data_IF_397484064400
#
_entry.id   IF_397484064400
#
_cell.length_a   1.000
_cell.length_b   1.000
_cell.length_c   1.000
_cell.angle_alpha   90.00
_cell.angle_beta   90.00
_cell.angle_gamma   90.00
#
_symmetry.space_group_name_H-M   'P 1'
#
loop_
_entity.id
_entity.type
_entity.pdbx_description
1 polymer ?
#
# COMPACT_ATOMS: atom_id res chain seq x y z
N UNK A 1 40.60 13.04 -20.25
CA UNK A 1 39.71 12.77 -21.49
C UNK A 1 39.20 11.29 -20.88
N UNK A 2 37.66 11.77 -20.75
CA UNK A 2 36.67 10.81 -20.63
C UNK A 2 36.23 10.16 -22.04
N UNK A 3 36.32 9.56 -22.18
CA UNK A 3 35.48 8.45 -23.53
C UNK A 3 33.87 8.51 -23.13
N UNK A 4 33.04 8.49 -24.17
CA UNK A 4 31.31 8.71 -24.24
C UNK A 4 31.24 7.17 -23.84
N UNK A 5 30.66 7.42 -22.69
CA UNK A 5 29.55 5.97 -22.58
C UNK A 5 28.99 5.86 -23.10
N UNK A 6 29.23 4.77 -23.99
CA UNK A 6 27.75 4.13 -25.05
C UNK A 6 26.81 3.21 -24.03
N UNK A 7 25.77 4.31 -24.35
CA UNK A 7 24.33 3.74 -23.65
C UNK A 7 23.95 2.76 -24.81
N UNK A 8 24.64 1.72 -24.52
CA UNK A 8 24.27 0.21 -25.35
C UNK A 8 21.97 0.32 -25.11
N UNK A 9 22.00 0.63 -26.59
CA UNK A 9 19.82 0.96 -26.89
C UNK A 9 19.85 -0.57 -26.44
N UNK A 10 19.46 -0.65 -25.00
CA UNK A 10 18.82 -2.21 -24.68
C UNK A 10 17.65 -2.84 -26.09
N UNK A 11 17.69 -3.57 -26.16
CA UNK A 11 16.72 -4.43 -27.31
C UNK A 11 15.39 -4.43 -26.59
N UNK A 12 14.45 -3.73 -27.48
CA UNK A 12 12.89 -3.97 -27.17
C UNK A 12 12.36 -4.38 -26.61
N UNK A 13 11.86 -4.50 -24.76
CA UNK A 13 11.57 -5.75 -24.24
C UNK A 13 9.68 -6.21 -25.07
N UNK A 14 10.08 -7.41 -25.81
CA UNK A 14 8.76 -8.28 -26.54
C UNK A 14 7.61 -8.03 -25.56
N UNK A 15 6.54 -6.99 -26.15
CA UNK A 15 5.45 -7.00 -25.33
C UNK A 15 4.31 -8.26 -26.07
N UNK A 16 3.17 -8.31 -25.22
CA UNK A 16 2.10 -9.47 -25.59
C UNK A 16 0.70 -8.65 -25.11
N UNK A 17 -0.41 -9.26 -25.89
CA UNK A 17 -1.84 -8.69 -25.49
C UNK A 17 -2.71 -9.27 -24.61
N UNK A 18 -2.95 -9.77 -23.32
CA UNK A 18 -3.45 -10.47 -22.80
C UNK A 18 -5.31 -9.74 -22.63
N UNK A 19 -5.97 -10.13 -22.97
CA UNK A 19 -7.67 -9.61 -22.62
C UNK A 19 -7.52 -8.01 -22.86
N UNK A 20 -6.64 -7.83 -24.04
CA UNK A 20 -6.71 -6.14 -24.43
C UNK A 20 -5.16 -5.42 -23.64
N UNK A 21 -5.01 -6.13 -22.72
CA UNK A 21 -3.84 -5.73 -21.48
C UNK A 21 -2.61 -5.98 -21.91
N UNK A 22 -1.69 -4.82 -22.22
CA UNK A 22 -0.31 -4.56 -22.27
C UNK A 22 0.99 -5.48 -21.59
N UNK A 23 1.12 -6.46 -21.48
CA UNK A 23 2.67 -6.96 -20.90
C UNK A 23 3.75 -7.41 -21.24
N UNK A 24 4.47 -7.33 -20.52
CA UNK A 24 5.99 -7.44 -20.64
C UNK A 24 6.76 -8.71 -20.86
N UNK A 25 7.52 -9.44 -21.47
CA UNK A 25 8.01 -10.27 -21.26
C UNK A 25 9.20 -10.15 -19.87
N UNK A 26 8.97 -11.07 -19.12
CA UNK A 26 9.75 -10.52 -17.47
C UNK A 26 11.23 -10.83 -17.79
N UNK A 27 11.46 -12.04 -18.81
CA UNK A 27 13.41 -12.17 -18.59
C UNK A 27 14.05 -10.92 -19.27
N UNK A 28 13.34 -10.57 -20.45
CA UNK A 28 14.37 -9.88 -21.12
C UNK A 28 14.37 -8.39 -20.30
N UNK A 29 12.94 -7.87 -19.72
CA UNK A 29 12.90 -7.07 -18.41
C UNK A 29 13.89 -6.97 -17.75
N UNK A 30 14.01 -8.04 -17.28
CA UNK A 30 15.08 -8.04 -15.76
C UNK A 30 16.69 -8.16 -16.83
N UNK A 31 17.13 -8.77 -17.79
CA UNK A 31 18.27 -8.11 -18.63
C UNK A 31 18.27 -6.79 -18.60
N UNK A 32 17.61 -6.15 -19.25
CA UNK A 32 17.67 -5.23 -19.58
C UNK A 32 17.83 -4.02 -18.22
N UNK A 33 17.50 -4.58 -17.34
CA UNK A 33 17.21 -3.48 -15.98
C UNK A 33 18.51 -4.30 -15.32
N UNK A 34 19.20 -5.00 -15.68
CA UNK A 34 20.63 -5.53 -14.63
C UNK A 34 20.32 -6.41 -13.92
N UNK A 35 18.89 -7.43 -13.71
CA UNK A 35 18.97 -7.96 -12.92
C UNK A 35 19.14 -9.88 -13.47
N UNK A 36 19.46 -10.03 -12.85
CA UNK A 36 19.81 -11.52 -12.81
C UNK A 36 18.17 -12.72 -12.65
N UNK A 37 18.19 -13.56 -13.67
CA UNK A 37 16.61 -14.12 -13.38
C UNK A 37 17.02 -15.46 -13.41
N UNK A 38 16.29 -16.04 -12.64
CA UNK A 38 16.19 -17.59 -12.13
C UNK A 38 14.63 -17.82 -11.94
N UNK A 39 14.38 -19.02 -12.53
CA UNK A 39 12.88 -19.67 -12.26
C UNK A 39 13.27 -21.11 -11.69
N UNK A 40 12.17 -21.25 -10.52
CA UNK A 40 12.19 -22.45 -9.67
C UNK A 40 10.52 -22.89 -9.93
N UNK A 41 10.33 -23.86 -10.75
CA UNK A 41 8.72 -24.19 -10.04
C UNK A 41 7.97 -23.05 -10.50
N UNK A 42 7.17 -22.62 -10.19
CA UNK A 42 5.83 -21.80 -10.54
C UNK A 42 7.03 -20.60 -10.37
N UNK A 43 7.87 -20.13 -9.08
CA UNK A 43 8.57 -18.93 -8.91
C UNK A 43 9.45 -18.52 -9.58
N UNK A 44 9.45 -17.71 -10.11
CA UNK A 44 10.24 -16.60 -10.32
C UNK A 44 10.86 -15.17 -9.44
N UNK A 45 11.98 -15.44 -9.58
CA UNK A 45 13.07 -14.54 -8.77
C UNK A 45 14.09 -13.69 -9.34
N UNK A 46 13.81 -12.51 -9.37
CA UNK A 46 15.01 -11.48 -9.83
C UNK A 46 15.65 -10.94 -8.68
N UNK A 47 16.95 -10.75 -9.21
CA UNK A 47 18.16 -9.91 -8.16
C UNK A 47 18.82 -9.31 -8.53
N UNK A 48 19.39 -7.70 -8.56
CA UNK A 48 20.10 -7.40 -8.49
C UNK A 48 20.73 -6.30 -7.39
N UNK A 49 21.98 -6.53 -6.92
CA UNK A 49 22.40 -6.12 -5.38
C UNK A 49 21.76 -6.84 -4.36
N UNK A 50 21.05 -5.64 -4.03
CA UNK A 50 20.04 -5.55 -2.56
C UNK A 50 18.46 -6.11 -2.88
N UNK A 51 18.10 -5.64 -4.46
CA UNK A 51 17.25 -5.81 -4.45
C UNK A 51 16.47 -6.80 -4.75
N UNK A 52 15.57 -7.33 -4.47
CA UNK A 52 14.63 -8.91 -4.71
C UNK A 52 13.57 -9.19 -5.07
N UNK A 53 13.16 -9.49 -6.35
CA UNK A 53 11.62 -9.30 -6.47
C UNK A 53 11.26 -10.70 -6.77
N UNK A 54 10.53 -11.63 -6.38
CA UNK A 54 10.25 -12.80 -6.47
C UNK A 54 8.60 -12.55 -6.96
N UNK A 55 8.18 -13.45 -8.19
CA UNK A 55 6.65 -13.38 -8.91
C UNK A 55 6.29 -14.85 -8.95
N UNK A 56 4.69 -15.49 -8.59
CA UNK A 56 4.01 -17.00 -8.44
C UNK A 56 3.77 -16.43 -9.91
N UNK A 57 4.08 -17.75 -10.97
CA UNK A 57 3.10 -17.18 -12.39
C UNK A 57 1.68 -18.07 -11.65
N UNK A 58 0.64 -17.64 -12.68
CA UNK A 58 -0.53 -17.32 -12.87
C UNK A 58 -0.63 -16.22 -11.38
N UNK A 59 -0.29 -16.01 -11.02
CA UNK A 59 -0.99 -15.23 -9.70
C UNK A 59 -0.85 -13.74 -9.55
N UNK A 60 -1.29 -13.15 -8.32
CA UNK A 60 -0.99 -11.83 -8.82
C UNK A 60 -0.05 -11.26 -7.34
N UNK A 61 0.63 -12.43 -6.60
CA UNK A 61 1.10 -12.61 -5.31
C UNK A 61 2.60 -12.24 -5.92
N UNK A 62 3.43 -10.97 -6.01
CA UNK A 62 4.50 -10.43 -5.66
C UNK A 62 5.34 -10.16 -4.52
N UNK A 63 6.59 -10.54 -4.42
CA UNK A 63 7.03 -9.88 -3.29
C UNK A 63 8.38 -8.64 -3.44
N UNK A 64 8.49 -8.01 -2.99
CA UNK A 64 9.97 -6.96 -2.76
C UNK A 64 10.47 -7.09 -1.75
N UNK A 65 11.79 -7.09 -1.32
CA UNK A 65 12.92 -7.66 -0.36
C UNK A 65 11.43 -8.33 0.90
N UNK A 66 11.04 -9.18 0.47
CA UNK A 66 10.41 -10.16 1.21
C UNK A 66 9.24 -9.11 1.82
N UNK A 67 8.51 -8.07 1.38
CA UNK A 67 7.31 -7.82 1.43
C UNK A 67 5.96 -8.04 0.76
N UNK A 68 5.21 -8.41 0.97
CA UNK A 68 3.88 -9.06 0.03
C UNK A 68 2.98 -7.62 -0.86
N UNK A 69 2.96 -8.21 -2.01
CA UNK A 69 1.95 -6.69 -2.92
C UNK A 69 1.31 -7.59 -3.13
N UNK A 70 -0.06 -7.53 -3.98
CA UNK A 70 -0.83 -7.70 -4.71
C UNK A 70 -0.45 -6.88 -6.14
N UNK A 71 -0.46 -7.15 -6.99
CA UNK A 71 -0.56 -7.23 -8.44
C UNK A 71 -1.84 -6.50 -9.33
N UNK A 72 -2.39 -6.03 -9.87
CA UNK A 72 -3.46 -5.60 -10.28
C UNK A 72 -3.95 -6.74 -11.40
N UNK A 73 -2.83 -7.28 -11.81
CA UNK A 73 -3.19 -8.55 -12.83
C UNK A 73 -2.10 -9.54 -12.64
N UNK A 74 -2.35 -11.04 -12.62
CA UNK A 74 -1.58 -11.95 -12.49
C UNK A 74 -0.63 -12.31 -13.33
N UNK A 75 0.81 -12.35 -12.94
CA UNK A 75 1.61 -13.04 -14.25
C UNK A 75 1.39 -13.77 -14.89
N UNK A 76 1.33 -13.61 -16.47
CA UNK A 76 1.12 -14.35 -17.35
C UNK A 76 2.29 -15.59 -17.89
N UNK A 77 1.89 -16.63 -17.74
CA UNK A 77 2.96 -18.05 -18.30
C UNK A 77 2.76 -18.14 -19.43
N UNK A 78 3.13 -18.23 -20.22
CA UNK A 78 3.22 -18.38 -21.76
C UNK A 78 4.62 -19.34 -22.44
N UNK A 79 4.12 -20.56 -22.46
CA UNK A 79 5.51 -21.77 -22.86
C UNK A 79 6.11 -21.23 -22.24
N UNK A 80 5.81 -21.78 -20.66
CA UNK A 80 7.35 -21.31 -19.47
C UNK A 80 7.66 -19.81 -19.77
N UNK A 81 7.42 -19.48 -20.37
CA UNK A 81 8.44 -17.41 -20.22
C UNK A 81 7.20 -16.67 -19.25
N UNK A 82 7.59 -15.93 -18.18
CA UNK A 82 6.51 -15.51 -17.53
C UNK A 82 6.16 -14.17 -18.50
N UNK A 83 5.21 -13.27 -18.24
CA UNK A 83 4.92 -12.11 -18.58
C UNK A 83 4.17 -10.79 -17.57
N UNK A 84 4.67 -9.86 -17.44
CA UNK A 84 4.53 -9.34 -16.29
C UNK A 84 3.67 -7.62 -16.98
N UNK A 85 2.20 -7.53 -16.52
CA UNK A 85 1.10 -6.68 -17.09
C UNK A 85 2.10 -5.07 -16.69
N UNK A 86 2.17 -4.28 -18.48
CA UNK A 86 2.74 -3.21 -17.90
C UNK A 86 2.14 -2.28 -17.43
N UNK A 87 1.11 -2.15 -16.47
CA UNK A 87 0.61 -1.47 -15.92
C UNK A 87 1.01 -1.74 -14.52
N UNK A 88 1.34 -2.97 -13.68
CA UNK A 88 1.46 -2.90 -12.68
C UNK A 88 3.32 -2.62 -12.89
N UNK A 89 4.05 -3.08 -13.95
CA UNK A 89 5.39 -2.36 -13.95
C UNK A 89 5.75 -1.23 -13.58
N UNK A 90 4.56 -0.26 -14.17
CA UNK A 90 4.34 1.27 -14.15
C UNK A 90 4.05 2.13 -12.70
N UNK A 91 3.36 0.87 -12.10
CA UNK A 91 2.35 1.52 -10.93
C UNK A 91 2.45 0.56 -9.63
N UNK A 92 3.84 -0.39 -9.52
CA UNK A 92 3.58 -0.79 -8.84
C UNK A 92 5.57 -0.95 -8.39
N UNK A 93 5.83 -1.77 -8.88
CA UNK A 93 7.23 -2.18 -9.58
C UNK A 93 8.42 -0.87 -9.55
N UNK A 94 8.11 -0.38 -10.71
CA UNK A 94 9.00 1.00 -11.18
C UNK A 94 9.01 1.89 -9.85
N UNK A 95 7.77 2.14 -9.19
CA UNK A 95 7.62 3.40 -8.13
C UNK A 95 8.78 2.62 -6.46
N UNK A 96 8.56 0.96 -6.48
CA UNK A 96 9.45 0.64 -5.09
C UNK A 96 10.91 0.90 -5.94
N UNK A 97 11.35 -0.06 -6.78
CA UNK A 97 12.43 0.19 -7.52
C UNK A 97 13.40 1.70 -7.49
N UNK A 98 12.33 2.82 -7.96
CA UNK A 98 13.03 3.94 -8.40
C UNK A 98 11.37 5.22 -7.87
N UNK A 99 12.04 5.35 -6.10
CA UNK A 99 11.04 6.21 -5.96
C UNK A 99 10.82 7.79 -6.39
N UNK A 100 9.32 7.98 -6.55
CA UNK A 100 9.40 9.48 -7.34
C UNK A 100 9.58 10.07 -6.45
N UNK A 101 10.64 10.75 -6.49
CA UNK A 101 10.70 12.35 -5.73
C UNK A 101 9.98 13.66 -5.67
N UNK A 102 9.92 14.17 -4.46
CA UNK A 102 9.46 15.13 -4.44
C UNK A 102 9.62 16.23 -5.36
N UNK A 103 8.66 16.76 -6.25
CA UNK A 103 9.37 17.85 -7.63
C UNK A 103 9.46 19.12 -6.88
N UNK A 104 9.18 19.50 -5.55
CA UNK A 104 10.08 20.71 -4.96
C UNK A 104 10.70 20.45 -3.37
N UNK A 105 11.12 21.14 -3.04
CA UNK A 105 12.05 21.20 -1.62
C UNK A 105 10.73 20.89 -0.42
N UNK A 106 9.94 20.35 -0.71
CA UNK A 106 8.87 19.97 -0.09
C UNK A 106 8.74 18.80 0.80
N UNK A 107 9.36 19.44 2.24
CA UNK A 107 9.59 17.80 3.19
C UNK A 107 8.02 18.17 3.26
N UNK A 108 7.85 16.41 3.52
CA UNK A 108 6.54 15.99 4.61
C UNK A 108 6.45 16.59 5.71
N UNK A 109 5.67 16.98 6.47
CA UNK A 109 5.84 17.70 7.47
C UNK A 109 4.28 17.71 8.23
N UNK A 110 3.23 17.46 7.02
CA UNK A 110 1.62 17.60 8.07
C UNK A 110 1.09 16.47 7.71
N UNK A 111 1.07 15.52 8.58
CA UNK A 111 -0.13 14.55 8.10
C UNK A 111 -1.63 14.61 8.84
N UNK A 112 -2.59 14.07 8.02
CA UNK A 112 -4.24 13.94 8.28
C UNK A 112 -4.06 12.37 8.60
N UNK A 113 -4.65 12.57 9.88
CA UNK A 113 -5.28 11.13 10.34
C UNK A 113 -6.82 10.95 10.25
N UNK A 114 -6.93 9.75 9.75
CA UNK A 114 -8.65 9.19 9.56
C UNK A 114 -8.65 8.44 10.57
N UNK A 115 -9.06 8.50 11.17
CA UNK A 115 -9.73 8.00 12.29
C UNK A 115 -10.85 6.95 11.71
N UNK A 116 -10.73 6.01 11.56
CA UNK A 116 -12.10 5.14 10.69
C UNK A 116 -13.59 4.95 11.62
N UNK A 117 -14.91 4.81 10.77
CA UNK A 117 -16.17 5.11 11.44
C UNK A 117 -16.67 6.05 11.81
N UNK A 118 -17.30 5.99 13.23
CA UNK A 118 -17.77 7.22 13.99
C UNK A 118 -18.89 7.52 14.34
N UNK A 119 -19.54 7.93 15.58
CA UNK A 119 -21.29 8.06 15.47
C UNK A 119 -21.89 7.17 15.01
N UNK A 120 -22.90 7.35 14.27
CA UNK A 120 -23.86 6.09 14.19
C UNK A 120 -22.70 5.07 12.92
N UNK A 121 -22.29 5.01 12.48
CA UNK A 121 -20.90 4.04 11.57
C UNK A 121 -20.13 3.57 12.98
N UNK A 122 -20.66 2.46 13.29
CA UNK A 122 -19.59 1.72 14.64
C UNK A 122 -18.96 1.10 13.54
N UNK A 123 -19.10 0.63 12.25
CA UNK A 123 -17.47 -0.31 11.62
C UNK A 123 -17.81 -1.58 12.23
N UNK A 124 -16.68 -2.71 12.25
CA UNK A 124 -17.04 -3.66 12.41
C UNK A 124 -17.13 -3.86 14.25
N UNK A 125 -17.90 -4.90 14.49
CA UNK A 125 -18.48 -5.44 15.75
C UNK A 125 -18.00 -6.79 16.55
N UNK A 126 -17.59 -6.89 17.78
CA UNK A 126 -17.58 -7.91 18.51
C UNK A 126 -17.82 -7.73 19.81
N UNK A 127 -18.67 -8.37 19.81
CA UNK A 127 -19.80 -7.99 21.16
C UNK A 127 -20.34 -6.49 21.06
N UNK A 128 -19.53 -5.76 22.48
CA UNK A 128 -20.10 -4.42 22.67
C UNK A 128 -18.74 -3.48 22.07
N UNK A 129 -17.59 -4.59 21.72
CA UNK A 129 -16.79 -3.35 21.13
C UNK A 129 -16.79 -3.17 19.89
N UNK A 130 -16.40 -1.93 19.03
CA UNK A 130 -17.01 -1.53 18.08
C UNK A 130 -15.55 -0.92 17.62
N UNK A 131 -15.33 -0.76 16.22
CA UNK A 131 -14.01 -0.17 15.37
C UNK A 131 -14.23 1.08 15.76
N UNK A 132 -15.22 1.80 15.51
CA UNK A 132 -14.94 3.15 15.26
C UNK A 132 -14.30 3.70 17.01
N UNK A 133 -14.36 3.22 18.08
CA UNK A 133 -13.37 3.26 19.39
C UNK A 133 -12.36 3.26 18.90
N UNK A 134 -11.58 1.79 18.46
CA UNK A 134 -10.32 1.40 18.32
C UNK A 134 -9.65 2.20 17.53
N UNK A 135 -10.02 2.82 16.37
CA UNK A 135 -9.46 3.42 14.95
C UNK A 135 -9.57 4.57 15.96
N UNK A 136 -10.05 5.42 16.72
CA UNK A 136 -10.09 7.09 17.15
C UNK A 136 -8.89 6.70 17.96
N UNK A 137 -9.14 5.46 19.39
CA UNK A 137 -7.42 5.30 20.14
C UNK A 137 -6.50 5.18 19.64
N UNK A 138 -6.39 4.30 18.02
CA UNK A 138 -5.09 4.02 17.79
C UNK A 138 -4.25 5.45 16.89
N UNK A 139 -5.73 6.16 16.34
CA UNK A 139 -5.56 7.74 15.82
C UNK A 139 -4.53 8.56 16.47
N UNK A 140 -5.02 9.06 17.62
CA UNK A 140 -4.22 9.62 18.88
C UNK A 140 -3.15 8.97 19.45
N UNK A 141 -2.93 7.45 19.50
CA UNK A 141 -1.20 6.94 19.54
C UNK A 141 -0.67 7.27 18.94
N UNK A 142 -0.86 7.22 17.34
CA UNK A 142 -0.53 7.50 16.08
C UNK A 142 0.19 8.83 16.20
N UNK A 143 -0.63 10.57 17.00
CA UNK A 143 -0.57 11.35 16.14
C UNK A 143 0.38 11.73 17.46
N UNK A 144 0.44 11.23 18.72
CA UNK A 144 1.32 11.43 19.67
C UNK A 144 2.82 11.12 19.30
N UNK A 145 3.06 9.51 18.74
CA UNK A 145 4.40 9.15 18.39
C UNK A 145 4.96 10.43 16.72
N UNK A 146 3.74 10.43 16.04
CA UNK A 146 3.77 11.28 15.31
C UNK A 146 4.70 12.87 15.29
N UNK A 147 4.12 13.62 16.46
CA UNK A 147 3.97 14.95 17.17
C UNK A 147 6.03 14.74 17.56
N UNK A 148 5.96 13.06 18.17
CA UNK A 148 7.60 13.51 18.72
C UNK A 148 8.25 13.08 17.92
N UNK A 149 8.04 12.60 16.47
CA UNK A 149 9.31 12.63 15.28
C UNK A 149 9.18 13.84 14.47
N UNK A 150 8.61 15.37 14.83
CA UNK A 150 8.87 16.44 14.62
C UNK A 150 7.61 16.65 13.57
N UNK A 151 6.50 15.83 13.18
CA UNK A 151 5.21 15.86 12.56
C UNK A 151 4.21 16.89 12.61
N UNK A 152 3.97 17.50 12.43
CA UNK A 152 2.13 18.31 12.02
C UNK A 152 1.01 17.56 12.22
N UNK A 153 0.28 17.18 12.61
CA UNK A 153 -1.08 16.23 12.71
C UNK A 153 -2.33 17.40 12.85
N UNK A 154 -3.13 16.71 11.92
CA UNK A 154 -4.42 17.05 12.24
C UNK A 154 -5.10 15.71 11.62
N UNK A 155 -6.72 15.89 12.10
CA UNK A 155 -7.35 14.63 12.52
C UNK A 155 -8.72 14.65 11.28
N UNK A 156 -9.52 14.25 11.29
CA UNK A 156 -10.60 13.84 10.56
C UNK A 156 -11.81 13.71 11.41
N UNK A 157 -11.58 13.63 12.82
CA UNK A 157 -12.42 13.69 13.79
C UNK A 157 -11.39 12.88 15.21
N UNK A 158 -11.58 13.92 16.45
CA UNK A 158 -11.34 14.07 17.46
C UNK A 158 -12.05 13.40 18.75
N UNK A 159 -13.45 13.06 18.40
CA UNK A 159 -14.09 12.61 19.39
C UNK A 159 -15.01 11.21 18.85
N UNK A 160 -16.13 11.15 19.15
CA UNK A 160 -17.06 9.42 18.60
C UNK A 160 -17.80 10.58 17.70
N UNK A 161 -17.64 11.00 16.35
CA UNK A 161 -18.26 11.85 15.20
C UNK A 161 -18.68 11.16 13.92
N UNK A 162 -19.81 10.65 13.43
CA UNK A 162 -19.80 10.60 12.20
C UNK A 162 -19.23 11.89 11.46
N UNK A 163 -18.25 11.15 10.52
CA UNK A 163 -17.89 12.58 9.33
C UNK A 163 -18.20 11.41 7.74
N UNK A 164 -18.63 11.62 6.27
CA UNK A 164 -19.29 11.55 5.60
C UNK A 164 -17.92 11.23 4.45
N UNK A 165 -17.79 10.27 4.32
CA UNK A 165 -16.69 9.33 3.36
C UNK A 165 -15.78 10.68 2.73
N UNK A 166 -16.93 11.27 1.79
CA UNK A 166 -16.06 12.26 0.59
C UNK A 166 -15.58 13.20 1.57
N UNK A 167 -15.98 13.89 2.77
CA UNK A 167 -15.36 15.17 3.74
C UNK A 167 -13.97 14.54 4.46
N UNK A 168 -13.65 13.15 4.77
CA UNK A 168 -12.51 12.80 4.75
C UNK A 168 -11.21 13.34 4.56
N UNK A 169 -11.07 13.15 3.17
CA UNK A 169 -9.84 13.64 2.49
C UNK A 169 -10.04 15.49 2.38
N UNK A 170 -11.51 16.00 2.37
CA UNK A 170 -11.39 17.49 2.06
C UNK A 170 -11.02 18.15 3.35
N UNK A 171 -11.27 17.15 4.31
CA UNK A 171 -10.22 17.95 6.00
C UNK A 171 -8.87 18.04 5.65
N UNK A 172 -8.44 17.56 4.79
CA UNK A 172 -6.84 16.66 5.00
C UNK A 172 -6.34 17.87 3.69
N UNK A 173 -7.27 18.09 2.63
CA UNK A 173 -6.85 18.81 1.71
C UNK A 173 -7.16 20.43 2.25
N UNK A 174 -8.48 21.21 3.16
CA UNK A 174 -7.85 21.69 3.50
C UNK A 174 -7.13 22.41 4.71
N UNK A 175 -6.66 21.51 5.15
CA UNK A 175 -5.53 21.56 6.52
C UNK A 175 -4.08 21.43 5.85
N UNK A 176 -4.04 21.36 4.39
CA UNK A 176 -2.93 21.22 3.27
C UNK A 176 -1.99 20.07 4.06
N UNK A 177 -2.34 19.11 4.32
CA UNK A 177 -1.96 17.45 4.38
C UNK A 177 -1.24 17.34 3.45
N UNK A 178 0.37 17.03 3.91
CA UNK A 178 1.11 16.02 2.89
C UNK A 178 0.82 14.84 3.00
N UNK A 179 0.35 14.19 3.35
CA UNK A 179 -0.30 12.73 3.49
C UNK A 179 -1.26 12.36 4.19
N UNK A 180 -2.53 11.85 4.16
CA UNK A 180 -4.10 11.40 4.41
C UNK A 180 -3.71 9.59 4.68
N UNK A 181 -3.56 8.85 6.16
CA UNK A 181 -3.79 7.76 6.67
C UNK A 181 -5.19 7.61 7.47
N UNK A 182 -5.70 6.83 6.89
CA UNK A 182 -7.30 6.14 7.18
C UNK A 182 -6.75 4.98 8.10
N UNK A 183 -7.16 4.83 9.35
CA UNK A 183 -7.21 3.91 9.96
C UNK A 183 -8.15 3.04 10.59
N UNK A 184 -7.95 1.56 10.31
CA UNK A 184 -9.73 0.50 10.55
C UNK A 184 -8.79 -0.66 11.20
N UNK A 185 -9.59 -1.47 11.73
CA UNK A 185 -9.41 -2.86 11.66
C UNK A 185 -10.31 -3.90 10.76
N UNK A 186 -9.98 -4.87 10.54
CA UNK A 186 -10.40 -5.52 9.45
C UNK A 186 -11.69 -6.28 10.21
N UNK A 187 -12.60 -7.02 9.36
CA UNK A 187 -13.29 -7.87 9.22
C UNK A 187 -13.31 -8.87 8.16
N UNK A 188 -13.21 -10.34 8.84
CA UNK A 188 -12.88 -11.40 7.98
C UNK A 188 -14.34 -11.74 6.96
N UNK A 189 -15.62 -11.14 7.24
CA UNK A 189 -16.89 -11.80 6.75
C UNK A 189 -16.46 -12.86 6.38
N UNK A 190 -17.34 -13.59 5.67
CA UNK A 190 -17.32 -15.27 5.57
C UNK A 190 -15.61 -15.71 5.83
N UNK A 191 -15.27 -15.08 5.68
CA UNK A 191 -13.45 -16.03 5.76
C UNK A 191 -13.53 -16.60 7.00
N UNK A 192 -14.35 -15.99 8.42
CA UNK A 192 -14.38 -16.99 9.77
C UNK A 192 -13.25 -16.36 10.34
N UNK A 193 -13.54 -16.98 11.71
CA UNK A 193 -12.56 -15.90 13.03
C UNK A 193 -11.06 -16.74 12.64
N UNK A 194 -11.02 -17.36 12.06
CA UNK A 194 -9.55 -17.87 11.51
C UNK A 194 -8.43 -16.72 10.43
N UNK A 195 -8.85 -15.49 10.63
CA UNK A 195 -8.08 -14.72 9.44
C UNK A 195 -7.77 -13.59 10.18
N UNK A 196 -5.91 -13.45 10.52
CA UNK A 196 -5.05 -12.89 10.88
C UNK A 196 -4.11 -12.20 10.00
N UNK A 197 -3.77 -11.14 10.62
CA UNK A 197 -2.86 -10.30 9.92
C UNK A 197 -3.41 -8.69 9.61
N UNK A 198 -1.94 -8.32 8.97
CA UNK A 198 -1.82 -6.74 8.60
C UNK A 198 -2.09 -6.40 6.94
N UNK A 199 -3.05 -5.38 6.61
CA UNK A 199 -2.91 -5.36 5.31
C UNK A 199 -2.85 -3.42 5.26
N UNK A 200 -2.14 -2.81 3.97
CA UNK A 200 -2.08 -1.54 3.70
C UNK A 200 -2.74 -1.66 2.36
N UNK A 201 -3.85 -0.73 2.13
CA UNK A 201 -4.39 -0.38 0.81
C UNK A 201 -3.84 1.11 0.44
N UNK A 202 -3.44 0.72 -1.50
CA UNK A 202 -3.41 2.47 -1.83
C UNK A 202 -4.73 2.39 -3.00
N UNK A 203 -4.56 3.33 -3.57
CA UNK A 203 -5.68 3.52 -4.91
C UNK A 203 -5.58 2.78 -5.70
N UNK A 204 -6.26 1.65 -6.63
CA UNK A 204 -6.49 1.39 -7.40
C UNK A 204 -5.84 2.24 -8.99
N UNK A 205 -5.02 1.86 -9.58
CA UNK A 205 -5.14 2.46 -10.79
C UNK A 205 -6.24 2.50 -11.98
N UNK A 206 -6.33 3.39 -12.74
CA UNK A 206 -7.34 3.31 -13.71
C UNK A 206 -6.43 2.20 -14.72
N UNK A 207 -7.89 1.65 -15.40
CA UNK A 207 -7.35 0.38 -15.78
C UNK A 207 -7.11 -0.99 -15.02
N UNK A 208 -7.38 -0.80 -14.36
CA UNK A 208 -6.40 -2.25 -13.17
C UNK A 208 -7.82 -2.34 -12.32
N UNK A 209 -7.73 -4.06 -12.04
CA UNK A 209 -9.26 -4.42 -10.94
C UNK A 209 -8.44 -4.09 -9.42
N UNK A 210 -9.23 -3.69 -8.55
CA UNK A 210 -9.08 -3.91 -7.31
C UNK A 210 -8.95 -5.12 -6.65
N UNK A 211 -7.72 -5.21 -5.71
CA UNK A 211 -7.57 -6.76 -4.87
C UNK A 211 -8.04 -6.84 -3.63
N UNK A 212 -9.28 -5.79 -3.25
CA UNK A 212 -9.51 -6.43 -1.98
C UNK A 212 -10.43 -7.61 -1.91
N UNK A 213 -10.92 -8.36 -0.71
CA UNK A 213 -11.94 -9.54 -0.92
C UNK A 213 -13.44 -9.29 -1.65
N UNK A 214 -14.04 -7.50 -2.35
CA UNK A 214 -15.10 -7.61 -2.86
C UNK A 214 -14.83 -7.73 -4.20
N UNK A 215 -13.80 -7.60 -4.72
CA UNK A 215 -12.95 -7.49 -5.97
C UNK A 215 -13.95 -6.56 -6.97
N UNK A 216 -13.48 -5.24 -6.77
CA UNK A 216 -14.12 -4.15 -7.97
C UNK A 216 -13.69 -4.37 -9.38
N UNK A 217 -14.29 -4.92 -10.29
CA UNK A 217 -13.92 -5.02 -11.76
C UNK A 217 -12.66 -3.81 -11.91
N UNK A 218 -12.06 -4.21 -13.11
CA UNK A 218 -11.52 -3.20 -13.69
C UNK A 218 -12.28 -1.79 -14.61
N UNK A 219 -11.62 -0.51 -14.07
CA UNK A 219 -12.27 0.51 -14.66
C UNK A 219 -11.17 1.84 -14.99
N UNK A 220 -11.33 2.04 -16.24
CA UNK A 220 -10.58 3.16 -16.59
C UNK A 220 -10.94 4.70 -16.37
N UNK A 221 -11.85 4.91 -14.88
CA UNK A 221 -11.49 6.23 -14.41
C UNK A 221 -11.18 6.71 -14.09
N UNK A 222 -9.86 7.92 -13.61
CA UNK A 222 -9.30 8.40 -13.28
C UNK A 222 -9.91 9.23 -12.00
N UNK A 223 -9.27 9.06 -11.40
CA UNK A 223 -9.95 9.86 -10.04
C UNK A 223 -8.87 10.46 -9.32
N UNK A 224 -8.92 11.57 -8.35
CA UNK A 224 -8.11 12.48 -7.49
C UNK A 224 -6.91 11.83 -7.01
N UNK A 225 -7.14 10.84 -6.75
CA UNK A 225 -6.09 9.89 -5.54
C UNK A 225 -4.81 9.09 -6.95
N UNK A 226 -5.28 8.90 -8.14
CA UNK A 226 -4.38 8.62 -9.15
C UNK A 226 -3.31 8.88 -9.15
N UNK A 227 -3.53 10.39 -9.16
CA UNK A 227 -2.16 11.18 -9.34
C UNK A 227 -1.08 10.78 -8.82
N UNK A 228 -1.53 10.34 -7.75
CA UNK A 228 -0.24 9.80 -6.62
C UNK A 228 -0.04 8.16 -6.49
N UNK A 229 -0.29 7.52 -8.02
CA UNK A 229 -0.67 6.19 -8.05
C UNK A 229 1.13 5.71 -7.13
N UNK A 230 2.19 5.95 -8.26
CA UNK A 230 3.34 5.83 -7.63
C UNK A 230 3.57 6.10 -6.05
N UNK A 231 3.90 7.19 -5.20
CA UNK A 231 3.79 7.36 -3.59
C UNK A 231 3.07 6.87 -3.07
N UNK A 232 1.18 6.27 -3.36
CA UNK A 232 0.96 5.65 -2.38
C UNK A 232 1.71 4.66 -2.29
N UNK A 233 2.30 3.98 -3.31
CA UNK A 233 2.28 2.31 -3.35
C UNK A 233 3.89 2.36 -2.77
N UNK A 234 4.55 3.28 -2.77
CA UNK A 234 5.99 3.58 -2.16
C UNK A 234 5.16 3.71 -0.38
N UNK A 235 4.42 4.35 -0.10
CA UNK A 235 3.78 4.90 1.07
C UNK A 235 3.08 3.79 1.89
N UNK A 236 2.15 2.64 1.20
CA UNK A 236 1.27 1.98 1.55
C UNK A 236 2.92 0.21 1.75
N UNK A 237 3.83 0.15 1.18
CA UNK A 237 4.48 -0.74 1.26
C UNK A 237 5.50 -0.50 2.53
N UNK A 238 5.83 0.83 2.51
CA UNK A 238 7.00 0.95 4.13
C UNK A 238 6.18 0.66 5.41
N UNK A 239 5.00 1.05 5.70
CA UNK A 239 3.87 0.89 6.47
C UNK A 239 3.65 -0.58 6.56
N UNK A 240 3.30 -1.12 5.48
CA UNK A 240 2.78 -2.37 5.83
C UNK A 240 4.20 -3.35 6.11
N UNK A 241 5.14 -3.26 5.62
CA UNK A 241 6.93 -3.87 5.65
C UNK A 241 7.43 -3.30 7.34
N UNK A 242 6.70 -2.46 7.77
CA UNK A 242 7.07 -1.62 8.75
C UNK A 242 6.09 -2.35 10.00
N UNK A 243 4.77 -2.80 9.71
CA UNK A 243 3.98 -3.52 10.39
C UNK A 243 4.43 -5.03 10.61
N UNK A 244 4.47 -5.79 9.60
CA UNK A 244 4.46 -6.64 9.65
C UNK A 244 6.01 -7.29 10.09
N UNK A 245 7.32 -6.62 10.28
CA UNK A 245 8.56 -6.57 11.18
C UNK A 245 8.15 -6.52 12.50
N UNK A 246 7.78 -5.38 12.97
CA UNK A 246 7.64 -5.06 13.80
C UNK A 246 6.66 -5.56 15.19
N UNK A 247 5.50 -5.84 14.52
CA UNK A 247 4.56 -6.71 14.84
C UNK A 247 4.57 -8.30 14.99
N UNK A 248 5.35 -8.47 14.03
CA UNK A 248 5.09 -10.28 13.83
C UNK A 248 3.82 -10.29 13.15
N UNK A 249 3.29 -9.86 12.56
CA UNK A 249 1.80 -10.17 12.10
C UNK A 249 2.24 -10.78 10.60
N UNK A 250 1.05 -11.83 10.50
CA UNK A 250 0.87 -12.23 9.02
C UNK A 250 0.66 -10.95 7.95
N UNK A 251 1.82 -10.97 6.82
CA UNK A 251 1.66 -9.94 6.15
C UNK A 251 0.61 -10.71 4.69
N UNK A 252 -0.10 -9.63 5.31
CA UNK A 252 -1.81 -9.96 3.72
C UNK A 252 -1.05 -9.14 3.15
N UNK A 253 0.09 -8.32 2.72
CA UNK A 253 0.51 -7.49 1.63
C UNK A 253 -0.02 -6.11 1.54
N UNK A 254 0.27 -5.24 0.32
CA UNK A 254 0.03 -4.03 -0.36
C UNK A 254 -1.16 -4.44 -1.35
N UNK A 255 -2.26 -3.64 -1.04
CA UNK A 255 -3.46 -4.30 -1.58
C UNK A 255 -4.01 -2.70 -2.46
N UNK A 256 -4.90 -3.13 -3.58
CA UNK A 256 -5.21 -1.75 -4.25
C UNK A 256 -7.22 -1.98 -4.04
N UNK A 257 -7.22 -0.57 -3.57
CA UNK A 257 -8.43 -0.60 -3.41
C UNK A 257 -9.45 0.49 -4.07
N UNK A 258 -10.65 0.78 -4.61
CA UNK A 258 -11.41 2.32 -4.61
C UNK A 258 -11.90 2.67 -3.53
N UNK A 259 -11.45 2.74 -2.14
CA UNK A 259 -12.35 3.01 -1.05
C UNK A 259 -12.40 4.36 -1.23
N UNK A 260 -13.55 4.90 -0.53
CA UNK A 260 -13.90 6.62 -1.47
C UNK A 260 -12.74 7.51 -0.76
N UNK A 261 -12.19 7.18 0.45
CA UNK A 261 -11.30 7.94 1.10
C UNK A 261 -9.87 8.49 0.28
N UNK A 262 -10.00 7.29 -0.43
CA UNK A 262 -8.55 7.03 -1.63
C UNK A 262 -9.01 7.59 -2.58
N UNK A 263 -9.92 7.46 -3.43
CA UNK A 263 -10.40 8.33 -4.62
C UNK A 263 -10.45 9.49 -4.56
N UNK A 264 -10.79 10.13 -3.50
CA UNK A 264 -10.81 11.96 -3.52
C UNK A 264 -10.10 12.64 -2.56
N UNK A 265 -8.36 12.06 -2.21
CA UNK A 265 -7.32 12.30 -1.75
C UNK A 265 -7.06 13.26 -2.78
N UNK A 266 -6.34 13.98 -2.41
CA UNK A 266 -5.67 15.08 -3.27
C UNK A 266 -4.29 14.98 -2.70
N UNK A 267 -3.74 13.97 -2.41
CA UNK A 267 -2.18 13.80 -1.50
C UNK A 267 -2.22 12.53 -1.62
N UNK A 268 -0.69 12.32 -1.37
CA UNK A 268 -0.51 10.72 -1.48
C UNK A 268 -1.53 9.93 -0.02
N UNK A 269 -2.23 8.79 -0.22
CA UNK A 269 -3.01 8.32 0.51
C UNK A 269 -3.14 7.09 0.76
N UNK A 270 -3.11 6.32 2.41
CA UNK A 270 -3.41 4.93 2.44
C UNK A 270 -4.62 4.75 3.51
N UNK A 271 -5.37 2.93 3.35
CA UNK A 271 -5.95 3.22 4.42
C UNK A 271 -5.11 1.60 4.61
N UNK A 272 -5.27 1.49 6.62
CA UNK A 272 -4.26 0.71 6.83
C UNK A 272 -5.12 -0.30 7.76
N UNK A 273 -5.70 -1.55 7.22
CA UNK A 273 -5.98 -2.37 8.78
C UNK A 273 -4.87 -3.12 9.21
N UNK A 274 -5.03 -2.77 10.27
CA UNK A 274 -4.29 -2.94 11.77
C UNK A 274 -3.92 -4.12 12.39
N UNK A 275 -5.22 -5.28 11.73
CA UNK A 275 -5.58 -6.48 12.50
C UNK A 275 -7.13 -6.43 11.87
N UNK A 276 -7.60 -8.08 12.16
CA UNK A 276 -8.51 -8.30 12.42
C UNK A 276 -9.49 -8.53 13.70
N UNK A 277 -10.34 -7.34 13.91
CA UNK A 277 -11.23 -7.27 14.89
C UNK A 277 -12.20 -8.34 15.12
N UNK A 278 -13.01 -9.38 13.66
CA UNK A 278 -13.02 -10.69 14.02
C UNK A 278 -12.52 -11.79 14.68
N UNK A 279 -11.35 -11.42 14.85
CA UNK A 279 -10.38 -12.71 15.00
C UNK A 279 -10.23 -12.45 16.07
N UNK A 280 -10.67 -13.49 17.12
CA UNK A 280 -11.04 -13.25 18.88
C UNK A 280 -9.01 -13.18 19.77
N UNK A 281 -8.22 -13.26 18.74
CA UNK A 281 -6.82 -13.50 19.39
C UNK A 281 -6.30 -11.99 18.75
N UNK A 282 -6.36 -11.64 17.88
CA UNK A 282 -6.14 -10.17 17.26
C UNK A 282 -7.02 -9.13 17.80
N UNK A 283 -8.57 -9.27 18.25
CA UNK A 283 -9.21 -8.43 18.59
C UNK A 283 -8.72 -8.25 20.27
N UNK A 284 -8.09 -8.94 20.86
CA UNK A 284 -7.24 -8.87 22.32
C UNK A 284 -6.29 -7.76 22.07
N UNK A 285 -5.55 -8.23 21.11
CA UNK A 285 -4.48 -7.51 20.86
C UNK A 285 -4.91 -5.55 20.07
N UNK A 286 -6.06 -6.09 19.54
CA UNK A 286 -6.59 -4.50 19.06
C UNK A 286 -6.96 -3.72 20.31
N UNK A 287 -7.11 -4.35 21.33
CA UNK A 287 -8.25 -3.97 22.90
C UNK A 287 -6.72 -2.84 23.72
N UNK A 288 -5.89 -3.85 23.86
CA UNK A 288 -4.70 -3.30 24.36
C UNK A 288 -3.77 -1.79 23.79
N UNK A 289 -3.60 -1.21 24.54
CA UNK A 289 -2.86 -0.15 24.59
C UNK A 289 -1.86 -0.13 24.25
N UNK A 290 -1.37 -0.87 24.89
CA UNK A 290 0.21 -1.32 24.90
C UNK A 290 0.43 -1.57 22.94
N UNK A 291 -0.40 -2.81 22.52
CA UNK A 291 -0.41 -3.33 21.20
C UNK A 291 -0.23 -2.33 20.52
N UNK A 292 -1.79 -0.94 20.37
CA UNK A 292 -2.20 0.30 19.83
C UNK A 292 -0.42 0.67 19.55
N UNK A 293 -0.11 1.30 20.52
CA UNK A 293 1.19 2.18 20.70
C UNK A 293 2.82 1.01 19.80
N UNK A 294 2.61 0.00 19.79
CA UNK A 294 3.48 -1.14 19.21
C UNK A 294 2.72 -0.72 17.69
N UNK A 295 1.53 -0.69 17.26
CA UNK A 295 1.45 -0.43 15.45
C UNK A 295 1.13 0.73 15.06
N UNK A 296 1.11 2.20 16.30
CA UNK A 296 1.55 3.22 15.89
C UNK A 296 2.98 3.55 15.64
N UNK A 297 3.45 2.82 16.16
CA UNK A 297 4.96 2.60 16.03
C UNK A 297 5.89 2.56 14.84
N UNK A 298 4.93 0.94 14.39
CA UNK A 298 5.29 0.73 13.40
C UNK A 298 4.59 1.47 11.74
N UNK A 299 3.75 1.90 11.98
CA UNK A 299 3.35 2.95 10.78
C UNK A 299 4.28 4.07 10.94
N UNK A 300 4.36 4.62 12.28
CA UNK A 300 5.82 5.75 12.44
C UNK A 300 6.86 5.94 11.55
N UNK A 301 7.63 4.60 11.83
CA UNK A 301 8.21 4.00 10.96
C UNK A 301 8.54 3.96 9.59
N UNK A 302 7.21 3.15 9.21
CA UNK A 302 6.56 2.99 7.40
C UNK A 302 7.15 4.91 7.47
N UNK A 303 6.30 5.87 7.63
CA UNK A 303 6.08 6.74 7.32
C UNK A 303 7.50 7.81 7.20
N UNK A 304 8.16 7.24 8.17
CA UNK A 304 9.84 7.72 8.38
C UNK A 304 10.37 7.43 6.97
N UNK A 305 10.20 5.89 6.73
CA UNK A 305 10.93 5.43 5.45
C UNK A 305 10.42 5.54 4.25
N UNK A 306 9.40 6.08 4.28
CA UNK A 306 8.73 6.84 3.12
C UNK A 306 9.63 7.98 2.31
N UNK A 307 9.17 8.56 3.92
CA UNK A 307 9.94 10.44 3.62
C UNK A 307 11.15 9.99 3.19
N UNK A 308 12.01 9.30 3.99
CA UNK A 308 13.76 9.12 3.38
C UNK A 308 13.60 8.89 2.10
N UNK A 309 12.71 8.58 1.40
CA UNK A 309 12.67 8.01 -0.08
C UNK A 309 12.27 8.39 -1.17
N UNK A 310 11.50 9.49 -0.67
CA UNK A 310 10.82 10.80 -1.57
C UNK A 310 11.25 12.15 -1.34
N UNK A 311 11.64 12.34 -0.29
CA UNK A 311 12.48 13.74 0.30
C UNK A 311 14.02 13.39 -0.89
N UNK A 312 14.84 14.67 -1.27
CA UNK A 312 16.04 14.93 -2.01
C UNK A 312 16.74 14.51 -0.87
#
# INVERSE_FOLDING_TARGET
MCGPAFHACAAPVEQMSFGGKAYLRLDQWARANGYSYRVQGKDVTLVNGARRLTFAADSKRMEFNGGLILLSEAVRGVNGVPYLAALDLTTAINPLLFPPKARTKTKVRHICIDAGHGGKDIGESNGREYEKKYALLLAQELAAQLRKAGYTVCFTRTTDTYIELPNRPDIARRRNADLFISLHFNSSGMGGPGVTGAETYCMTPAGASSTNARGEGASNRNYEGNVHNGRNMVLAYEIQRAMVRDLQSEDRGVKRARYQVLREATMPAVLVEGGFMSNPGEARNIYSAAWRAKLAGAITTGINSYRRLIEP
#
